data_IF_707655819499
#
_entry.id   IF_707655819499
#
_cell.length_a   1.000
_cell.length_b   1.000
_cell.length_c   1.000
_cell.angle_alpha   90.00
_cell.angle_beta   90.00
_cell.angle_gamma   90.00
#
_symmetry.space_group_name_H-M   'P 1'
#
loop_
_entity.id
_entity.type
_entity.pdbx_description
1 polymer ?
#
# COMPACT_ATOMS: atom_id res chain seq x y z
N UNK A 1 3.36 -9.19 -2.23
CA UNK A 1 1.58 -10.26 -2.36
C UNK A 1 1.55 -10.49 -1.01
N UNK A 2 1.99 -10.71 -0.18
CA UNK A 2 1.83 -11.50 1.44
C UNK A 2 2.01 -10.23 2.58
N UNK A 3 0.79 -9.64 1.83
CA UNK A 3 -0.09 -8.61 3.58
C UNK A 3 -1.00 -9.43 4.05
N UNK A 4 -0.88 -9.76 5.52
CA UNK A 4 -1.61 -10.20 6.21
C UNK A 4 -2.32 -9.05 6.88
N UNK A 5 -4.09 -9.69 6.91
CA UNK A 5 -4.91 -8.86 7.33
C UNK A 5 -5.32 -9.40 8.61
N UNK A 6 -5.70 -8.71 9.96
CA UNK A 6 -6.60 -9.33 10.80
C UNK A 6 -8.23 -9.60 10.53
N UNK A 7 -8.61 -10.83 11.06
CA UNK A 7 -10.02 -11.14 11.69
C UNK A 7 -10.17 -11.64 10.08
N UNK A 8 -11.73 -11.10 10.04
CA UNK A 8 -12.51 -11.21 8.58
C UNK A 8 -11.86 -10.34 7.70
N UNK A 9 -11.24 -9.28 7.94
CA UNK A 9 -10.37 -8.18 6.63
C UNK A 9 -10.88 -8.37 5.08
N UNK A 10 -9.98 -9.58 5.14
CA UNK A 10 -9.85 -10.38 3.80
C UNK A 10 -10.86 -10.45 2.83
N UNK A 11 -12.04 -10.97 3.25
CA UNK A 11 -13.30 -10.82 2.56
C UNK A 11 -14.14 -9.58 2.83
N UNK A 12 -14.38 -9.36 3.94
CA UNK A 12 -15.20 -8.22 3.92
C UNK A 12 -14.79 -6.60 3.63
N UNK A 13 -13.54 -6.37 3.86
CA UNK A 13 -12.90 -4.94 3.14
C UNK A 13 -13.46 -4.99 1.85
N UNK A 14 -13.84 -3.97 1.42
CA UNK A 14 -14.12 -3.35 0.27
C UNK A 14 -13.49 -2.49 -0.32
N UNK A 15 -13.72 -2.02 -1.62
CA UNK A 15 -12.90 -0.87 -2.23
C UNK A 15 -13.70 -0.56 -3.44
N UNK A 16 -14.19 0.67 -3.25
CA UNK A 16 -15.11 0.88 -3.74
C UNK A 16 -14.60 2.12 -4.85
N UNK A 17 -14.82 2.48 -6.05
CA UNK A 17 -14.98 3.14 -6.53
C UNK A 17 -16.20 3.86 -7.99
N UNK A 18 -16.37 5.06 -8.27
CA UNK A 18 -17.61 5.10 -8.89
C UNK A 18 -16.87 5.87 -10.34
N UNK A 19 -17.18 5.64 -11.79
CA UNK A 19 -16.79 6.35 -13.22
C UNK A 19 -17.15 7.28 -13.29
N UNK A 20 -18.38 8.28 -12.52
CA UNK A 20 -19.43 9.67 -12.90
C UNK A 20 -20.34 9.08 -13.48
N UNK A 21 -20.34 7.90 -14.39
CA UNK A 21 -21.70 7.55 -14.90
C UNK A 21 -22.93 6.42 -13.85
N UNK A 22 -24.34 6.68 -14.13
CA UNK A 22 -25.49 6.26 -13.68
C UNK A 22 -25.13 4.68 -13.48
N UNK A 23 -25.27 3.97 -12.49
CA UNK A 23 -24.54 2.64 -12.50
C UNK A 23 -23.26 2.23 -12.32
N UNK A 24 -22.00 3.50 -12.69
CA UNK A 24 -20.65 3.20 -12.35
C UNK A 24 -20.52 3.01 -11.16
N UNK A 25 -20.76 2.33 -10.38
CA UNK A 25 -19.86 1.67 -9.13
C UNK A 25 -19.91 0.60 -9.06
N UNK A 26 -18.08 0.69 -8.78
CA UNK A 26 -17.70 -0.69 -8.95
C UNK A 26 -17.06 -1.25 -7.62
N UNK A 27 -17.11 -2.22 -7.18
CA UNK A 27 -17.10 -2.86 -5.50
C UNK A 27 -16.05 -3.87 -5.69
N UNK A 28 -14.98 -4.02 -5.23
CA UNK A 28 -13.95 -4.93 -4.95
C UNK A 28 -13.34 -5.67 -3.76
N UNK A 29 -13.95 -6.99 -3.40
CA UNK A 29 -13.02 -7.25 -1.90
C UNK A 29 -11.29 -7.30 -1.95
N UNK A 30 -11.23 -7.17 -0.81
CA UNK A 30 -9.98 -6.99 -0.41
C UNK A 30 -8.80 -8.59 -1.00
N UNK A 31 -9.51 -9.49 -1.24
CA UNK A 31 -9.02 -10.60 -1.98
C UNK A 31 -9.08 -10.63 -3.52
N UNK A 32 -9.88 -9.85 -4.56
CA UNK A 32 -10.16 -9.90 -5.14
C UNK A 32 -9.15 -9.15 -5.63
N UNK A 33 -8.67 -7.61 -4.99
CA UNK A 33 -8.06 -6.78 -5.09
C UNK A 33 -6.46 -7.16 -5.13
N UNK A 34 -5.68 -7.83 -4.17
CA UNK A 34 -3.85 -8.34 -4.00
C UNK A 34 -4.07 -9.31 -5.16
N UNK A 35 -4.95 -9.81 -5.84
CA UNK A 35 -5.02 -10.67 -6.82
C UNK A 35 -4.88 -9.92 -8.15
N UNK A 36 -5.85 -9.26 -8.44
CA UNK A 36 -5.13 -7.84 -9.63
C UNK A 36 -4.46 -7.33 -9.74
N UNK A 37 -4.22 -6.51 -8.83
CA UNK A 37 -3.25 -5.67 -8.29
C UNK A 37 -3.00 -5.06 -6.80
N UNK A 38 -2.09 -6.63 -6.45
CA UNK A 38 -1.03 -6.41 -5.09
C UNK A 38 -0.58 -5.34 -4.50
N UNK A 39 -0.33 -4.64 -5.32
CA UNK A 39 0.81 -3.27 -4.74
C UNK A 39 -0.72 -1.99 -4.50
N UNK A 40 -1.94 -1.88 -5.23
CA UNK A 40 -2.74 -0.88 -4.64
C UNK A 40 -3.03 -1.10 -2.77
N UNK A 41 -3.34 -2.45 -2.30
CA UNK A 41 -3.57 -2.04 -1.02
C UNK A 41 -2.99 -0.99 0.11
N UNK A 42 -1.95 -1.47 -0.25
CA UNK A 42 -0.70 -0.86 0.50
C UNK A 42 -0.28 0.79 0.07
N UNK A 43 -0.77 0.68 -1.13
CA UNK A 43 -0.37 2.67 -1.60
C UNK A 43 -1.54 2.88 -1.38
N UNK A 44 -2.69 2.75 -1.96
CA UNK A 44 -4.04 3.38 -1.15
C UNK A 44 -4.16 3.27 0.70
N UNK A 45 -3.43 2.56 1.27
CA UNK A 45 -3.81 2.74 2.77
C UNK A 45 -2.57 3.94 3.14
N UNK A 46 -1.44 4.05 2.28
CA UNK A 46 -0.54 4.88 2.53
C UNK A 46 -0.89 6.34 2.46
N UNK A 47 -1.65 6.37 1.29
CA UNK A 47 -2.42 7.74 0.31
C UNK A 47 -3.50 8.34 1.20
N UNK A 48 -3.89 7.54 1.72
CA UNK A 48 -5.19 8.15 2.92
C UNK A 48 -4.69 8.55 4.27
N UNK A 49 -3.55 8.15 4.64
CA UNK A 49 -2.85 8.56 5.79
C UNK A 49 -1.85 9.95 5.68
N UNK A 50 -1.42 10.10 4.23
CA UNK A 50 -0.97 11.83 3.98
C UNK A 50 -2.17 12.34 3.60
N UNK A 51 -1.52 14.08 4.21
CA UNK A 51 -2.34 14.97 3.99
C UNK A 51 -3.07 15.18 2.26
N UNK A 52 -4.28 15.58 2.42
CA UNK A 52 -4.59 15.61 0.82
C UNK A 52 -4.50 17.12 0.25
N UNK A 53 -3.29 17.68 0.16
CA UNK A 53 -2.62 18.36 -0.47
C UNK A 53 -1.43 18.30 -1.63
N UNK A 54 -0.96 18.86 -2.00
CA UNK A 54 0.01 19.16 -3.24
C UNK A 54 0.83 18.24 -2.45
N UNK A 55 1.68 18.89 -1.34
CA UNK A 55 2.77 18.28 -0.41
C UNK A 55 2.72 16.95 -0.36
N UNK A 56 1.14 16.49 -0.31
CA UNK A 56 0.83 14.90 0.18
C UNK A 56 1.14 14.24 -0.80
N UNK A 57 0.30 14.84 -2.57
CA UNK A 57 0.69 14.14 -3.71
C UNK A 57 2.12 14.25 -3.60
N UNK A 58 3.11 14.80 -3.75
CA UNK A 58 4.51 14.73 -3.91
C UNK A 58 5.32 13.78 -3.15
N UNK A 59 4.59 13.53 -2.06
CA UNK A 59 5.19 12.68 -0.93
C UNK A 59 4.74 11.24 -1.07
N UNK A 60 3.84 11.29 -1.63
CA UNK A 60 3.25 9.83 -2.62
C UNK A 60 3.98 9.63 -3.41
N UNK A 61 4.63 10.44 -4.42
CA UNK A 61 5.32 9.52 -5.64
C UNK A 61 7.07 9.31 -5.28
N UNK A 62 7.35 9.24 -3.83
CA UNK A 62 8.84 9.06 -3.89
C UNK A 62 8.34 7.74 -3.15
N UNK A 63 7.43 7.11 -2.72
CA UNK A 63 6.92 5.89 -2.05
C UNK A 63 6.71 4.97 -3.31
N UNK A 64 7.68 3.78 -3.53
CA UNK A 64 7.13 2.31 -4.61
C UNK A 64 7.51 1.33 -3.81
N UNK A 65 6.11 0.38 -4.62
CA UNK A 65 5.92 -0.83 -3.83
C UNK A 65 5.85 -1.76 -4.89
N UNK A 66 6.49 -2.66 -4.47
CA UNK A 66 6.19 -3.95 -5.42
C UNK A 66 5.75 -5.15 -4.99
N UNK A 67 4.84 -5.87 -5.94
CA UNK A 67 4.46 -6.90 -5.74
C UNK A 67 5.45 -8.68 -5.10
N UNK A 68 6.87 -8.44 -5.85
CA UNK A 68 7.28 -9.49 -5.48
C UNK A 68 8.88 -8.81 -4.39
N UNK A 69 9.93 -9.86 -4.21
CA UNK A 69 10.92 -9.58 -3.25
C UNK A 69 12.11 -8.80 -4.12
N UNK A 70 12.37 -8.36 -5.37
CA UNK A 70 13.00 -8.20 -6.03
C UNK A 70 12.85 -5.95 -6.67
N UNK A 71 13.20 -5.44 -6.00
CA UNK A 71 13.53 -4.09 -6.55
C UNK A 71 14.48 -3.29 -7.72
N UNK A 72 13.77 -2.73 -8.54
CA UNK A 72 14.90 -1.65 -9.55
C UNK A 72 15.81 -1.24 -9.14
N UNK A 73 15.52 -0.75 -7.91
CA UNK A 73 16.61 0.12 -7.04
C UNK A 73 17.62 -0.12 -6.48
N UNK A 74 18.37 -1.40 -7.27
CA UNK A 74 19.99 -1.80 -6.57
C UNK A 74 21.02 -0.53 -6.68
N UNK A 75 20.95 0.63 -7.83
CA UNK A 75 22.06 1.44 -7.49
C UNK A 75 21.93 2.38 -6.29
N UNK A 76 20.68 2.68 -6.10
CA UNK A 76 20.79 3.55 -4.90
C UNK A 76 21.42 3.00 -3.20
N UNK A 77 21.49 1.60 -3.17
CA UNK A 77 21.98 0.96 -2.32
C UNK A 77 20.61 1.15 -1.23
N UNK A 78 19.84 0.89 -0.99
CA UNK A 78 18.54 0.96 -0.08
C UNK A 78 19.12 0.10 1.65
N UNK A 79 19.31 1.06 2.42
CA UNK A 79 18.95 0.52 3.98
C UNK A 79 18.12 -0.25 4.27
N UNK A 80 18.12 -1.26 4.77
CA UNK A 80 16.64 -2.30 5.48
C UNK A 80 16.50 -1.23 7.13
N UNK A 81 15.02 -1.26 7.22
CA UNK A 81 13.95 -0.74 8.47
C UNK A 81 13.68 -1.97 8.24
N UNK A 82 14.12 -1.96 10.34
CA UNK A 82 12.98 -2.86 10.56
C UNK A 82 12.26 -2.46 11.85
N UNK A 83 10.96 -2.98 12.18
CA UNK A 83 10.43 -2.32 13.18
C UNK A 83 10.21 -3.20 14.39
N UNK A 84 10.06 -2.63 15.82
CA UNK A 84 10.26 -3.52 17.11
C UNK A 84 8.43 -3.32 17.88
N UNK A 85 8.32 -3.97 18.56
CA UNK A 85 7.25 -4.59 19.11
C UNK A 85 6.02 -3.13 19.38
N UNK A 86 6.85 -2.59 19.44
CA UNK A 86 5.89 -0.56 20.00
C UNK A 86 6.13 0.34 18.31
N UNK A 87 6.24 -0.09 17.40
CA UNK A 87 6.57 0.31 16.36
C UNK A 87 7.71 1.68 15.80
N UNK A 88 8.81 1.40 17.09
CA UNK A 88 9.99 1.99 16.78
C UNK A 88 10.82 1.57 15.78
N UNK A 89 11.20 2.97 14.80
CA UNK A 89 12.09 2.50 13.98
C UNK A 89 13.50 2.07 14.39
N UNK A 90 13.79 0.85 14.35
CA UNK A 90 15.36 -0.09 14.55
C UNK A 90 15.79 0.28 13.17
N UNK A 91 16.78 0.95 13.15
CA UNK A 91 18.09 1.09 12.02
C UNK A 91 19.27 0.75 12.24
N UNK A 92 19.65 -0.83 11.22
CA UNK A 92 20.58 -1.43 12.03
C UNK A 92 21.74 -0.77 11.61
N UNK A 93 22.38 -0.15 12.21
CA UNK A 93 23.64 0.37 12.81
C UNK A 93 24.25 -0.51 13.68
N UNK A 94 25.21 -1.03 12.68
CA UNK A 94 26.35 -1.88 12.49
C UNK A 94 26.24 -3.73 13.48
#
# INVERSE_FOLDING_TARGET
RDVVVTGRKRSQKTYDRYSGYPGGRRVRTFEQTIEKHPTYPIAHAVRGMLQHNTLGADQLRRLRVYAGAQHRHEAQQPQPITFGELGEIIRATE
#
